data_IF_190850274145
#
_entry.id   IF_190850274145
#
_cell.length_a   1.000
_cell.length_b   1.000
_cell.length_c   1.000
_cell.angle_alpha   90.00
_cell.angle_beta   90.00
_cell.angle_gamma   90.00
#
_symmetry.space_group_name_H-M   'P 1'
#
loop_
_entity.id
_entity.type
_entity.pdbx_description
1 polymer ?
#
# COMPACT_ATOMS: atom_id res chain seq x y z
N UNK A 1 11.91 -1.40 14.32
CA UNK A 1 11.13 -1.68 13.40
C UNK A 1 10.90 -1.61 12.01
N UNK A 2 11.06 -1.63 10.83
CA UNK A 2 11.16 -1.44 9.71
C UNK A 2 9.97 -1.50 9.12
N UNK A 3 9.18 -0.89 8.61
CA UNK A 3 7.76 -0.72 8.46
C UNK A 3 7.83 -0.14 6.98
N UNK A 4 7.42 -1.29 5.90
CA UNK A 4 6.74 -0.67 4.51
C UNK A 4 5.36 -0.51 4.63
N UNK A 5 5.12 0.84 3.09
CA UNK A 5 3.96 0.91 2.54
C UNK A 5 4.26 0.84 1.05
N UNK A 6 2.91 -0.34 0.76
CA UNK A 6 2.81 -1.01 -0.62
C UNK A 6 1.90 -0.20 -1.29
N UNK A 7 2.38 0.85 -2.18
CA UNK A 7 1.39 1.50 -3.20
C UNK A 7 1.38 1.41 -4.41
N UNK A 8 0.70 0.69 -5.15
CA UNK A 8 0.68 -0.41 -6.57
C UNK A 8 0.69 0.68 -7.50
N UNK A 9 0.50 2.35 -7.51
CA UNK A 9 0.19 2.96 -8.78
C UNK A 9 1.35 4.00 -9.36
N UNK A 10 1.23 3.82 -10.62
CA UNK A 10 1.67 4.51 -11.34
C UNK A 10 2.08 6.00 -11.38
N UNK A 11 0.71 6.56 -11.14
CA UNK A 11 0.46 7.83 -11.54
C UNK A 11 0.98 8.55 -9.98
N UNK A 12 1.77 10.03 -10.02
CA UNK A 12 2.06 10.76 -8.52
C UNK A 12 0.74 11.19 -8.08
N UNK A 13 -0.25 11.61 -8.42
CA UNK A 13 -1.38 12.25 -7.93
C UNK A 13 -1.99 10.71 -6.94
N UNK A 14 -1.76 9.08 -7.66
CA UNK A 14 -3.15 8.69 -7.01
C UNK A 14 -2.10 7.98 -5.61
N UNK A 15 -0.36 8.26 -6.11
CA UNK A 15 0.38 8.02 -4.61
C UNK A 15 0.67 9.53 -3.89
N UNK A 16 0.26 10.84 -4.15
CA UNK A 16 0.05 11.72 -2.87
C UNK A 16 -1.34 11.63 -2.50
N UNK A 17 -2.54 10.94 -3.18
CA UNK A 17 -3.52 10.47 -2.06
C UNK A 17 -3.56 9.56 -1.18
N UNK A 18 -2.57 9.00 -1.27
CA UNK A 18 -2.63 7.90 -0.20
C UNK A 18 -1.42 8.53 0.95
N UNK A 19 -0.53 9.72 0.66
CA UNK A 19 0.13 9.75 1.45
C UNK A 19 -0.20 9.93 2.82
N UNK A 20 -1.41 10.73 3.03
CA UNK A 20 -2.08 10.98 4.19
C UNK A 20 -2.22 9.47 5.11
N UNK A 21 -2.49 8.34 4.82
CA UNK A 21 -1.90 7.23 5.22
C UNK A 21 -1.29 6.59 5.46
N UNK A 22 0.38 7.10 4.51
CA UNK A 22 1.64 6.84 5.08
C UNK A 22 2.11 7.27 6.36
N UNK A 23 1.49 8.63 6.58
CA UNK A 23 1.81 9.47 7.21
C UNK A 23 1.59 8.97 9.00
N UNK A 24 0.38 8.88 8.96
CA UNK A 24 -0.42 8.28 10.30
C UNK A 24 0.42 6.55 10.47
N UNK A 25 0.58 6.04 9.47
CA UNK A 25 1.51 4.77 9.92
C UNK A 25 3.09 5.36 10.33
N UNK A 26 3.70 6.24 9.52
CA UNK A 26 5.11 6.45 10.31
C UNK A 26 4.44 7.19 11.84
N UNK A 27 3.36 7.50 12.06
CA UNK A 27 3.60 8.30 13.36
C UNK A 27 3.30 7.56 14.13
N UNK A 28 2.69 6.12 14.00
CA UNK A 28 2.40 4.89 15.19
C UNK A 28 3.42 3.84 15.00
N UNK A 29 4.40 3.80 14.01
CA UNK A 29 5.62 3.02 13.73
C UNK A 29 6.45 3.48 13.66
N UNK A 30 7.12 4.45 13.55
CA UNK A 30 7.98 5.69 13.05
C UNK A 30 8.10 5.26 11.60
N UNK A 31 9.26 6.30 10.97
CA UNK A 31 9.34 6.63 9.79
C UNK A 31 9.07 5.39 8.69
N UNK A 32 8.70 5.11 7.62
CA UNK A 32 8.21 4.32 6.47
C UNK A 32 8.70 4.05 5.21
N UNK A 33 9.26 2.98 4.94
CA UNK A 33 9.25 2.86 3.67
C UNK A 33 8.96 2.62 2.34
N UNK A 34 8.11 3.33 1.50
CA UNK A 34 7.36 3.73 0.72
C UNK A 34 7.62 2.51 -0.65
N UNK A 35 6.88 1.65 -1.59
CA UNK A 35 6.99 0.66 -2.37
C UNK A 35 6.39 1.06 -3.52
N UNK A 36 6.67 1.66 -4.28
CA UNK A 36 5.79 2.36 -5.76
C UNK A 36 6.48 2.09 -7.16
N UNK A 37 5.72 2.49 -8.10
CA UNK A 37 5.64 1.90 -9.68
C UNK A 37 6.01 3.67 -9.84
N UNK A 38 5.50 4.54 -8.86
CA UNK A 38 6.01 6.32 -9.73
C UNK A 38 7.51 6.49 -9.35
N UNK A 39 8.49 7.23 -10.38
CA UNK A 39 9.97 7.53 -9.99
C UNK A 39 9.70 8.98 -9.43
N UNK A 40 8.73 9.64 -9.62
CA UNK A 40 8.59 11.53 -9.47
C UNK A 40 8.21 11.29 -8.10
N UNK A 41 7.88 10.20 -7.34
CA UNK A 41 7.11 10.35 -5.77
C UNK A 41 8.71 10.74 -5.19
N UNK A 42 9.70 10.10 -5.84
CA UNK A 42 10.87 10.48 -4.78
C UNK A 42 11.51 11.95 -5.06
N UNK A 43 11.19 12.55 -5.87
CA UNK A 43 11.87 13.90 -6.11
C UNK A 43 10.86 14.69 -4.96
N UNK A 44 9.48 14.27 -5.23
CA UNK A 44 8.31 14.95 -4.30
C UNK A 44 8.25 15.23 -3.06
N UNK A 45 8.69 13.88 -2.51
CA UNK A 45 8.54 13.41 -1.06
C UNK A 45 10.63 13.76 -0.16
N UNK A 46 11.40 13.81 -0.92
CA UNK A 46 12.98 13.82 -0.73
C UNK A 46 13.25 14.63 0.96
N UNK A 47 12.52 15.54 1.04
CA UNK A 47 12.32 16.51 2.49
C UNK A 47 11.47 15.57 3.80
N UNK A 48 10.46 14.82 3.57
CA UNK A 48 9.58 14.29 4.89
C UNK A 48 9.79 13.24 5.13
N UNK A 49 10.34 13.76 6.77
CA UNK A 49 10.90 13.35 7.60
C UNK A 49 10.23 11.93 8.15
N UNK A 50 8.62 11.98 7.80
CA UNK A 50 8.32 10.44 8.25
C UNK A 50 8.50 9.31 7.18
N UNK A 51 9.32 9.51 6.25
CA UNK A 51 9.37 8.89 4.74
C UNK A 51 10.72 8.43 5.02
N UNK A 52 11.17 7.39 5.39
CA UNK A 52 12.49 6.76 5.38
C UNK A 52 13.33 6.69 3.91
N UNK A 53 12.86 5.75 3.39
CA UNK A 53 13.18 5.36 1.88
C UNK A 53 11.55 5.55 0.80
N UNK A 54 11.85 5.32 -0.65
CA UNK A 54 11.24 5.56 -1.67
C UNK A 54 11.77 4.23 -2.34
N UNK A 55 10.75 2.83 -2.63
CA UNK A 55 11.77 1.73 -3.51
C UNK A 55 10.98 2.16 -4.70
N UNK A 56 10.97 1.95 -5.54
CA UNK A 56 10.64 2.12 -7.05
C UNK A 56 11.03 0.37 -7.71
N UNK A 57 9.99 -0.35 -8.08
CA UNK A 57 10.18 -1.57 -8.22
C UNK A 57 9.05 -1.48 -9.93
N UNK A 58 9.87 -2.09 -10.63
CA UNK A 58 9.24 -2.11 -12.70
C UNK A 58 8.36 -3.50 -12.39
N UNK A 59 7.26 -2.95 -13.18
CA UNK A 59 5.96 -4.16 -13.42
C UNK A 59 6.62 -4.96 -14.34
N UNK A 60 6.88 -5.91 -14.13
CA UNK A 60 7.52 -7.46 -14.77
C UNK A 60 6.09 -7.82 -15.81
N UNK A 61 6.23 -7.83 -16.99
CA UNK A 61 5.08 -8.47 -17.96
C UNK A 61 4.27 -9.92 -17.57
N UNK A 62 5.61 -10.86 -17.44
CA UNK A 62 5.28 -12.40 -16.76
C UNK A 62 4.89 -12.05 -15.93
N UNK A 63 3.41 -13.32 -16.08
CA UNK A 63 2.17 -13.75 -14.11
C UNK A 63 3.19 -13.63 -13.16
N UNK A 64 3.87 -15.25 -13.33
CA UNK A 64 4.43 -16.02 -12.60
C UNK A 64 6.06 -15.20 -11.85
N UNK A 65 6.39 -14.83 -13.08
CA UNK A 65 7.75 -14.39 -12.67
C UNK A 65 7.98 -12.71 -12.25
N UNK A 66 6.67 -12.45 -12.07
CA UNK A 66 6.13 -11.07 -11.43
C UNK A 66 6.63 -11.67 -10.02
N UNK A 67 5.43 -12.59 -9.34
CA UNK A 67 5.59 -12.91 -7.79
C UNK A 67 7.18 -12.89 -7.25
N UNK A 68 7.72 -14.14 -8.56
CA UNK A 68 9.34 -14.11 -7.50
C UNK A 68 10.05 -12.91 -7.47
N UNK A 69 9.92 -12.02 -7.94
CA UNK A 69 10.64 -10.85 -8.70
C UNK A 69 10.44 -9.98 -7.42
N UNK A 70 8.99 -9.67 -7.50
CA UNK A 70 8.44 -9.11 -6.55
C UNK A 70 9.03 -9.61 -4.69
N UNK A 71 8.82 -10.87 -4.48
CA UNK A 71 8.88 -11.39 -3.43
C UNK A 71 10.48 -11.49 -3.00
N UNK A 72 11.36 -11.02 -4.26
CA UNK A 72 13.36 -10.78 -3.96
C UNK A 72 13.32 -9.54 -3.59
N UNK A 73 12.53 -8.84 -4.31
CA UNK A 73 12.34 -6.68 -4.19
C UNK A 73 12.22 -6.73 -2.19
N UNK A 74 11.36 -7.36 -1.70
CA UNK A 74 10.77 -7.21 -0.73
C UNK A 74 11.48 -8.01 0.04
N UNK A 75 12.47 -9.05 -0.16
CA UNK A 75 13.06 -9.64 0.75
C UNK A 75 14.59 -9.08 0.71
N UNK A 76 14.82 -8.15 0.15
CA UNK A 76 16.16 -7.27 -0.18
C UNK A 76 15.86 -6.13 1.16
N UNK A 77 14.56 -5.55 0.99
CA UNK A 77 13.92 -4.23 2.14
C UNK A 77 14.06 -4.72 3.64
N UNK A 78 14.16 -6.33 3.52
CA UNK A 78 14.14 -6.69 5.28
C UNK A 78 13.04 -5.77 5.87
N UNK A 79 12.36 -5.74 5.93
CA UNK A 79 11.00 -5.30 6.13
C UNK A 79 10.62 -6.21 7.57
N UNK A 80 10.08 -5.93 8.53
CA UNK A 80 9.39 -6.33 9.69
C UNK A 80 8.23 -6.46 9.46
N UNK A 81 7.15 -5.34 8.98
CA UNK A 81 5.80 -5.45 8.64
C UNK A 81 5.69 -4.70 6.95
N UNK A 82 4.60 -4.71 6.87
CA UNK A 82 4.04 -4.22 5.59
C UNK A 82 2.64 -3.98 5.56
N UNK A 83 1.99 -3.09 5.20
CA UNK A 83 0.73 -2.30 4.46
C UNK A 83 0.52 -2.35 3.22
N UNK A 84 0.06 -2.93 2.66
CA UNK A 84 -0.74 -3.18 1.19
C UNK A 84 -1.95 -2.65 0.77
N UNK A 85 -1.95 -1.40 0.27
CA UNK A 85 -3.56 -0.68 -0.10
C UNK A 85 -3.73 -1.20 -0.83
N UNK A 86 -2.83 -2.03 -2.42
CA UNK A 86 -3.55 -2.48 -3.41
C UNK A 86 -4.10 -4.01 -3.21
N UNK A 87 -5.83 -3.79 -3.51
CA UNK A 87 -5.93 -5.38 -3.63
C UNK A 87 -5.59 -6.65 -4.39
N UNK A 88 -4.49 -7.05 -4.71
CA UNK A 88 -4.11 -8.34 -5.34
C UNK A 88 -3.56 -8.95 -4.95
N UNK A 89 -3.84 -10.40 -4.88
CA UNK A 89 -3.56 -12.00 -4.39
C UNK A 89 -2.08 -11.96 -4.71
N UNK A 90 -1.51 -11.02 -5.65
CA UNK A 90 -0.10 -11.58 -6.22
C UNK A 90 1.18 -10.87 -5.36
N UNK A 91 1.00 -9.68 -4.64
CA UNK A 91 1.13 -8.90 -4.27
C UNK A 91 1.51 -9.41 -2.29
N UNK A 92 0.38 -9.65 -1.96
CA UNK A 92 -0.20 -10.36 -0.79
C UNK A 92 0.84 -11.70 -1.12
N UNK A 93 0.85 -12.43 -2.13
CA UNK A 93 1.74 -13.72 -1.95
C UNK A 93 3.28 -13.76 -2.02
N UNK A 94 3.50 -12.58 -2.88
CA UNK A 94 4.86 -11.81 -3.15
C UNK A 94 5.35 -11.51 -1.66
N UNK A 95 4.63 -11.34 -0.54
CA UNK A 95 5.14 -10.56 0.24
C UNK A 95 4.91 -11.61 1.80
N UNK A 96 4.15 -12.50 1.53
CA UNK A 96 4.31 -14.15 1.83
C UNK A 96 5.73 -14.69 1.94
N UNK A 97 5.97 -14.97 0.52
CA UNK A 97 7.22 -15.19 -0.05
C UNK A 97 8.44 -14.66 0.47
N UNK A 98 8.69 -13.39 0.48
CA UNK A 98 9.27 -12.85 0.90
C UNK A 98 9.76 -12.99 2.74
N UNK A 99 9.19 -13.87 3.49
CA UNK A 99 9.21 -13.88 4.93
C UNK A 99 9.11 -12.86 5.54
N UNK A 100 8.40 -11.65 5.21
CA UNK A 100 7.50 -10.46 6.03
C UNK A 100 6.71 -11.57 6.86
N UNK A 101 7.03 -10.78 8.16
CA UNK A 101 6.19 -11.70 9.63
C UNK A 101 5.05 -11.22 9.71
N UNK A 102 4.52 -9.79 9.28
CA UNK A 102 3.41 -9.20 9.46
C UNK A 102 2.99 -7.97 8.53
N UNK A 103 2.13 -9.02 7.96
CA UNK A 103 1.01 -7.95 6.48
C UNK A 103 -0.41 -7.58 6.90
N UNK A 104 -0.23 -6.73 6.18
CA UNK A 104 -1.39 -6.09 6.77
C UNK A 104 -2.26 -5.45 4.88
N UNK A 105 -3.01 -6.04 4.94
CA UNK A 105 -3.97 -6.37 3.31
C UNK A 105 -4.77 -5.50 4.00
N UNK A 106 -5.09 -4.40 2.79
CA UNK A 106 -6.51 -4.31 2.62
C UNK A 106 -7.53 -4.85 1.79
N UNK A 107 -8.64 -5.34 2.24
CA UNK A 107 -9.28 -6.09 2.06
C UNK A 107 -10.38 -5.46 1.24
N UNK A 108 -10.75 -5.30 -0.40
CA UNK A 108 -12.01 -4.47 -0.71
C UNK A 108 -13.42 -5.23 -0.31
N UNK A 109 -13.96 -4.93 0.68
CA UNK A 109 -15.49 -5.39 1.18
C UNK A 109 -16.31 -5.04 -0.60
N UNK A 110 -16.51 -5.89 -1.06
CA UNK A 110 -17.78 -5.75 -2.27
C UNK A 110 -19.02 -5.54 -1.28
N UNK A 111 -19.68 -4.23 -1.51
CA UNK A 111 -20.46 -3.58 -1.25
C UNK A 111 -21.55 -3.90 -1.40
N UNK A 112 -22.87 -5.22 -0.73
CA UNK A 112 -23.26 -5.66 -1.58
C UNK A 112 -24.41 -4.17 -1.80
N UNK A 113 -24.82 -4.75 -3.24
CA UNK A 113 -25.86 -3.53 -3.47
C UNK A 113 -26.68 -3.55 -2.75
N UNK A 114 -26.82 -2.21 -2.44
CA UNK A 114 -27.83 -1.52 -1.79
C UNK A 114 -28.70 -1.27 -2.93
N UNK A 115 -29.89 -1.31 -2.82
CA UNK A 115 -31.17 -0.92 -3.90
C UNK A 115 -30.57 0.54 -3.28
N UNK A 116 -30.85 0.84 -4.48
CA UNK A 116 -31.28 2.55 -4.66
C UNK A 116 -32.72 2.81 -4.71
N UNK A 117 -33.24 2.61 -3.29
CA UNK A 117 -34.82 3.08 -3.35
C UNK A 117 -34.65 4.30 -1.95
N UNK A 118 -35.03 5.54 -2.96
CA UNK A 118 -35.19 6.87 -2.00
C UNK A 118 -33.81 7.33 -1.45
N UNK A 119 -33.23 8.41 -2.22
CA UNK A 119 -32.58 9.75 -2.11
C UNK A 119 -33.22 10.40 -1.40
N UNK A 120 -32.73 10.88 -0.20
CA UNK A 120 -33.09 12.32 0.56
C UNK A 120 -30.96 12.83 0.63
N UNK A 121 -31.45 13.88 -0.09
CA UNK A 121 -29.77 14.60 0.13
C UNK A 121 -29.31 14.87 1.55
N UNK A 122 -28.53 14.13 2.01
CA UNK A 122 -27.46 14.53 2.88
C UNK A 122 -26.15 14.43 2.35
N UNK A 123 -24.89 14.69 1.76
CA UNK A 123 -23.67 14.76 1.42
C UNK A 123 -22.71 14.14 2.56
N UNK A 124 -23.05 13.51 3.20
CA UNK A 124 -21.97 13.30 4.43
C UNK A 124 -20.63 11.97 3.34
N UNK A 125 -19.58 12.79 3.32
CA UNK A 125 -18.79 12.25 2.71
C UNK A 125 -18.27 11.45 3.77
N UNK A 126 -18.67 10.13 4.49
CA UNK A 126 -18.62 9.30 5.26
C UNK A 126 -16.70 8.59 4.73
N UNK A 127 -15.94 9.23 5.20
CA UNK A 127 -14.52 8.85 4.87
C UNK A 127 -14.62 7.13 5.34
N UNK A 128 -14.16 6.30 4.40
CA UNK A 128 -14.58 4.64 4.59
C UNK A 128 -13.96 4.32 6.02
N UNK A 129 -13.82 3.99 7.24
CA UNK A 129 -13.09 3.41 7.95
C UNK A 129 -12.77 2.17 7.52
N UNK A 130 -11.27 2.65 7.65
CA UNK A 130 -10.35 1.00 7.31
C UNK A 130 -9.94 0.31 8.23
N UNK A 131 -10.54 -0.77 8.03
CA UNK A 131 -10.09 -1.89 8.80
C UNK A 131 -9.30 -3.06 8.33
N UNK A 132 -8.15 -2.28 9.10
CA UNK A 132 -7.55 -3.73 8.97
C UNK A 132 -7.08 -4.65 9.75
N UNK A 133 -7.55 -5.97 8.63
CA UNK A 133 -7.54 -7.25 9.44
C UNK A 133 -6.03 -7.95 9.62
N UNK A 134 -5.54 -8.08 10.96
CA UNK A 134 -4.50 -9.02 10.98
C UNK A 134 -4.59 -10.45 10.54
N UNK A 135 -3.94 -10.73 9.73
CA UNK A 135 -4.00 -12.33 9.40
C UNK A 135 -3.00 -13.17 10.71
#
# INVERSE_FOLDING_TARGET
>A
MKVGVFLNFVGLGSNLLHLSYCHQIAKKYGPVSIITQCDKLREALNDDPLINDINIFEKNKKTLFHIFYLSKFLEKLKLDKIFIYYPGRRIYLAAKLSGIKDISYYKNIKKKKLTFSKCSTKFYCKIPKFKFMPY
#
